data_IF_949618903755
#
_entry.id   IF_949618903755
#
_cell.length_a   1.000
_cell.length_b   1.000
_cell.length_c   1.000
_cell.angle_alpha   90.00
_cell.angle_beta   90.00
_cell.angle_gamma   90.00
#
_symmetry.space_group_name_H-M   'P 1'
#
loop_
_entity.id
_entity.type
_entity.pdbx_description
1 polymer ?
#
# COMPACT_ATOMS: atom_id res chain seq x y z
N UNK A 1 -7.10 -8.15 6.89
CA UNK A 1 -6.38 -8.61 8.74
C UNK A 1 -8.10 -8.22 9.83
N UNK A 2 -8.12 -8.72 10.68
CA UNK A 2 -9.14 -8.26 12.17
C UNK A 2 -8.60 -7.02 12.62
N UNK A 3 -9.02 -5.70 12.68
CA UNK A 3 -8.92 -4.32 13.10
C UNK A 3 -9.84 -4.24 14.44
N UNK A 4 -8.91 -3.35 15.41
CA UNK A 4 -10.27 -3.25 16.24
C UNK A 4 -11.58 -2.06 15.92
N UNK A 5 -11.32 -1.22 15.22
CA UNK A 5 -12.22 -0.99 14.43
C UNK A 5 -12.96 -1.04 13.54
N UNK A 6 -12.81 -2.47 13.19
CA UNK A 6 -13.64 -2.97 12.06
C UNK A 6 -14.92 -2.72 11.76
N UNK A 7 -15.76 -2.00 13.24
CA UNK A 7 -17.19 -1.76 13.28
C UNK A 7 -17.53 -0.87 12.83
N UNK A 8 -16.71 0.20 12.56
CA UNK A 8 -16.84 1.72 11.87
C UNK A 8 -16.32 1.83 10.14
N UNK A 9 -15.36 0.77 9.92
CA UNK A 9 -14.88 0.60 8.90
C UNK A 9 -16.07 0.50 7.57
N UNK A 10 -15.56 0.93 6.20
CA UNK A 10 -16.74 0.39 4.88
C UNK A 10 -16.32 -0.62 4.81
N UNK A 11 -16.98 -1.82 4.25
CA UNK A 11 -16.93 -3.35 3.46
C UNK A 11 -17.86 -3.19 2.37
N UNK A 12 -17.47 -4.05 1.32
CA UNK A 12 -15.97 -4.51 1.37
C UNK A 12 -15.04 -3.85 1.37
N UNK A 13 -13.70 -3.85 1.58
CA UNK A 13 -12.76 -2.97 1.30
C UNK A 13 -12.33 -3.17 -0.38
N UNK A 14 -12.26 -1.91 -0.45
CA UNK A 14 -12.39 -1.03 -2.05
C UNK A 14 -11.34 -0.14 -2.76
N UNK A 15 -10.53 -0.14 -1.62
CA UNK A 15 -9.61 0.95 -1.91
C UNK A 15 -8.20 -0.26 -3.32
N UNK A 16 -7.66 0.81 -4.04
CA UNK A 16 -6.77 0.33 -4.57
C UNK A 16 -5.25 0.09 -3.96
N UNK A 17 -4.75 -1.01 -3.95
CA UNK A 17 -3.55 -1.44 -3.10
C UNK A 17 -2.33 -1.43 -4.33
N UNK A 18 -1.32 -0.71 -4.27
CA UNK A 18 0.07 -0.72 -4.71
C UNK A 18 1.09 -1.57 -4.20
N UNK A 19 1.88 -2.42 -4.66
CA UNK A 19 3.06 -2.82 -4.44
C UNK A 19 4.36 -2.13 -5.22
N UNK A 20 5.30 -2.01 -4.59
CA UNK A 20 6.30 -1.48 -5.01
C UNK A 20 7.66 -2.46 -4.34
N UNK A 21 8.45 -3.29 -5.22
CA UNK A 21 9.56 -3.24 -4.78
C UNK A 21 10.59 -3.17 -5.09
N UNK A 22 11.82 -2.35 -4.26
CA UNK A 22 12.81 -1.23 -4.40
C UNK A 22 13.93 -2.01 -5.24
N UNK A 23 14.51 -1.00 -6.36
CA UNK A 23 15.16 -0.75 -7.06
C UNK A 23 16.23 -0.41 -5.69
N UNK A 24 17.69 -0.83 -5.13
CA UNK A 24 18.14 -0.18 -4.22
C UNK A 24 19.80 0.10 -4.56
N UNK A 25 19.87 0.58 -6.09
CA UNK A 25 20.77 1.61 -7.20
C UNK A 25 20.03 2.60 -7.10
N UNK A 26 21.34 3.84 -7.69
CA UNK A 26 20.70 5.07 -7.86
C UNK A 26 19.55 5.09 -9.46
N UNK A 27 19.68 4.12 -9.84
CA UNK A 27 18.92 3.70 -11.01
C UNK A 27 16.88 4.01 -10.88
N UNK A 28 16.46 3.57 -9.70
CA UNK A 28 15.68 3.33 -8.88
C UNK A 28 14.65 2.76 -9.71
N UNK A 29 14.97 1.96 -10.49
CA UNK A 29 14.23 1.49 -11.66
C UNK A 29 13.11 0.49 -10.23
N UNK A 30 12.59 0.86 -9.76
CA UNK A 30 11.75 -0.13 -8.87
C UNK A 30 10.37 -0.63 -9.58
N UNK A 31 10.29 -1.92 -9.11
CA UNK A 31 8.99 -2.53 -9.87
C UNK A 31 7.79 -2.49 -9.21
N UNK A 32 6.74 -2.02 -9.82
CA UNK A 32 5.34 -1.48 -9.12
C UNK A 32 4.42 -1.92 -9.82
N UNK A 33 3.22 -2.67 -9.31
CA UNK A 33 1.84 -3.16 -9.68
C UNK A 33 0.81 -2.43 -8.60
N UNK A 34 -0.15 -2.97 -9.70
CA UNK A 34 -1.71 -2.54 -8.53
C UNK A 34 -2.18 -3.05 -8.93
N UNK A 35 -3.25 -3.11 -7.86
CA UNK A 35 -4.72 -3.99 -7.78
C UNK A 35 -6.22 -2.86 -7.72
N UNK A 36 -7.32 -3.17 -8.37
CA UNK A 36 -8.64 -2.88 -7.55
C UNK A 36 -9.22 -4.10 -7.01
N UNK A 37 -9.44 -4.03 -5.49
CA UNK A 37 -10.12 -6.00 -4.86
C UNK A 37 -11.33 -5.84 -5.49
N UNK A 38 -11.39 -7.16 -5.74
CA UNK A 38 -12.79 -7.55 -6.57
C UNK A 38 -13.59 -7.86 -4.96
N UNK A 39 -14.42 -7.13 -4.90
CA UNK A 39 -15.45 -6.55 -4.08
C UNK A 39 -16.55 -7.81 -3.75
N UNK A 40 -16.41 -8.93 -4.53
CA UNK A 40 -17.40 -10.19 -4.89
C UNK A 40 -16.32 -11.27 -4.14
N UNK A 41 -14.97 -10.93 -4.47
CA UNK A 41 -14.28 -12.02 -3.44
C UNK A 41 -14.22 -11.89 -1.42
N UNK A 42 -13.91 -13.10 -0.91
CA UNK A 42 -14.12 -13.61 0.30
C UNK A 42 -13.21 -12.83 0.76
N UNK A 43 -11.73 -12.40 0.21
CA UNK A 43 -10.15 -12.25 -0.01
C UNK A 43 -10.52 -10.18 1.07
N UNK A 44 -11.93 -9.73 0.48
CA UNK A 44 -11.85 -7.93 0.99
C UNK A 44 -13.35 -8.08 1.76
N UNK A 45 -14.02 -8.61 2.01
CA UNK A 45 -15.43 -8.82 3.02
C UNK A 45 -14.40 -8.47 4.66
N UNK A 46 -15.76 -8.14 4.99
CA UNK A 46 -15.32 -7.91 6.47
C UNK A 46 -14.38 -9.20 7.34
N UNK A 47 -13.47 -9.24 8.01
CA UNK A 47 -12.97 -10.46 8.51
C UNK A 47 -14.16 -10.82 9.73
N UNK A 48 -13.97 -12.29 9.87
CA UNK A 48 -14.86 -13.06 10.27
C UNK A 48 -13.91 -13.59 11.40
N UNK A 49 -12.58 -13.99 10.69
CA UNK A 49 -11.37 -14.44 11.57
C UNK A 49 -10.09 -13.37 11.77
N UNK A 50 -8.95 -13.91 12.61
CA UNK A 50 -8.25 -12.94 12.44
C UNK A 50 -7.50 -13.04 11.28
N UNK A 51 -7.35 -13.56 10.53
CA UNK A 51 -7.12 -12.82 8.80
C UNK A 51 -8.08 -13.36 7.44
N UNK A 52 -8.16 -12.46 6.75
CA UNK A 52 -9.27 -13.08 5.49
C UNK A 52 -8.22 -13.57 4.93
N UNK A 53 -8.31 -14.92 3.50
CA UNK A 53 -7.67 -14.93 2.74
C UNK A 53 -6.79 -14.14 1.91
N UNK A 54 -5.70 -14.37 1.50
CA UNK A 54 -4.69 -13.28 1.40
C UNK A 54 -5.04 -13.02 -0.32
N UNK A 55 -5.21 -12.19 -1.46
CA UNK A 55 -5.39 -12.03 -2.45
C UNK A 55 -4.05 -11.67 -3.30
N UNK A 56 -3.48 -12.13 -4.13
CA UNK A 56 -2.25 -12.35 -4.79
C UNK A 56 -2.12 -11.21 -6.03
N UNK A 57 -0.53 -10.91 -6.27
CA UNK A 57 -0.65 -9.97 -7.45
C UNK A 57 0.71 -11.71 -7.81
N UNK A 58 0.19 -12.56 -8.96
CA UNK A 58 0.93 -13.69 -9.12
C UNK A 58 1.33 -13.73 -10.28
N UNK A 59 1.93 -12.45 -10.43
CA UNK A 59 3.23 -12.30 -11.48
C UNK A 59 3.76 -10.68 -11.12
N UNK A 60 3.67 -10.45 -10.19
CA UNK A 60 4.43 -9.39 -9.51
C UNK A 60 5.60 -9.17 -9.85
N UNK A 61 6.90 -10.10 -9.39
CA UNK A 61 8.07 -9.80 -10.19
C UNK A 61 8.60 -11.54 -10.63
N UNK A 62 9.20 -11.33 -11.47
CA UNK A 62 10.04 -12.73 -12.03
C UNK A 62 10.86 -13.48 -11.12
N UNK A 63 10.50 -14.63 -10.27
CA UNK A 63 12.32 -15.43 -10.08
C UNK A 63 13.29 -14.84 -10.17
N UNK A 64 13.81 -15.02 -11.76
CA UNK A 64 15.30 -15.31 -12.36
C UNK A 64 15.46 -13.73 -12.05
N UNK A 65 14.58 -12.56 -11.81
CA UNK A 65 15.19 -11.04 -11.99
C UNK A 65 15.74 -11.33 -10.54
N UNK A 66 15.01 -11.60 -9.76
CA UNK A 66 16.06 -11.88 -8.17
C UNK A 66 16.76 -12.71 -8.06
N UNK A 67 17.33 -13.87 -8.59
CA UNK A 67 17.58 -14.95 -8.43
C UNK A 67 18.84 -14.37 -9.26
N UNK A 68 19.07 -13.49 -10.41
CA UNK A 68 20.37 -13.07 -11.10
C UNK A 68 21.38 -12.47 -10.36
N UNK A 69 22.56 -13.05 -10.38
CA UNK A 69 23.57 -12.57 -9.83
C UNK A 69 23.66 -10.74 -9.97
N UNK A 70 23.93 -10.22 -8.99
CA UNK A 70 24.35 -8.94 -9.33
C UNK A 70 22.81 -7.93 -9.36
N UNK A 71 21.72 -8.43 -8.99
CA UNK A 71 20.20 -8.03 -9.76
C UNK A 71 20.79 -6.39 -8.62
N UNK A 72 19.47 -5.64 -9.09
CA UNK A 72 19.19 -4.37 -8.54
C UNK A 72 18.41 -4.42 -6.96
N UNK A 73 17.60 -5.24 -6.66
CA UNK A 73 16.60 -5.16 -5.80
C UNK A 73 17.26 -6.35 -4.12
N UNK A 74 18.17 -6.92 -4.60
CA UNK A 74 18.74 -7.72 -3.20
C UNK A 74 20.04 -7.08 -2.84
N UNK A 75 20.44 -6.57 -1.75
CA UNK A 75 21.40 -6.62 -1.44
C UNK A 75 21.56 -6.87 0.75
N UNK A 76 22.65 -7.29 0.50
CA UNK A 76 23.35 -7.89 2.00
C UNK A 76 21.96 -8.92 2.58
N UNK A 77 21.60 -9.95 1.73
CA UNK A 77 20.50 -10.70 1.86
C UNK A 77 19.42 -9.88 2.23
N UNK A 78 19.13 -8.62 1.35
CA UNK A 78 18.25 -7.93 2.09
C UNK A 78 17.16 -7.15 0.99
N UNK A 79 15.70 -7.18 1.04
CA UNK A 79 14.89 -6.68 -0.13
C UNK A 79 13.92 -5.86 0.91
N UNK A 80 13.34 -4.77 0.02
CA UNK A 80 12.48 -3.98 0.60
C UNK A 80 11.14 -3.50 -0.30
N UNK A 81 10.44 -4.19 0.30
CA UNK A 81 8.81 -3.86 -0.69
C UNK A 81 8.07 -2.97 0.32
N UNK A 82 7.26 -1.85 -0.79
CA UNK A 82 6.61 -1.22 -0.42
C UNK A 82 4.98 -1.32 -0.39
N UNK A 83 3.71 -1.34 0.51
CA UNK A 83 2.73 -1.34 0.16
C UNK A 83 1.98 0.02 0.27
N UNK A 84 1.07 0.50 -0.44
CA UNK A 84 0.70 1.81 -0.55
C UNK A 84 -1.06 1.34 -0.76
N UNK A 85 -1.82 1.48 0.34
CA UNK A 85 -3.68 1.89 -0.41
C UNK A 85 -3.72 3.14 -0.48
N UNK A 86 -4.14 3.28 -1.84
CA UNK A 86 -4.81 4.49 -1.86
C UNK A 86 -6.28 4.94 -1.49
N UNK A 87 -6.28 5.87 -0.51
CA UNK A 87 -7.60 6.44 0.11
C UNK A 87 -8.35 7.25 -0.24
N UNK A 88 -7.50 7.77 -1.95
CA UNK A 88 -8.83 8.79 -2.81
C UNK A 88 -10.05 8.59 -3.16
N UNK A 89 -10.72 7.12 -2.53
CA UNK A 89 -12.24 7.45 -2.47
C UNK A 89 -12.78 7.19 -1.27
N UNK A 90 -11.71 7.99 0.18
CA UNK A 90 -12.12 8.26 1.12
C UNK A 90 -12.99 9.65 1.71
N UNK A 91 -13.97 9.71 2.46
CA UNK A 91 -14.14 11.21 2.71
C UNK A 91 -13.22 12.06 3.11
N UNK A 92 -12.84 13.66 2.61
CA UNK A 92 -11.87 14.38 2.87
C UNK A 92 -12.11 14.82 4.36
N UNK A 93 -12.63 14.10 5.06
CA UNK A 93 -12.51 14.37 6.61
C UNK A 93 -11.67 13.42 7.48
N UNK A 94 -11.60 12.26 6.52
CA UNK A 94 -10.53 11.19 7.30
C UNK A 94 -9.41 11.19 6.42
N UNK A 95 -8.90 12.35 5.84
CA UNK A 95 -7.81 12.53 4.80
C UNK A 95 -6.31 12.55 5.89
N UNK A 96 -6.91 13.67 7.25
CA UNK A 96 -5.61 13.20 8.03
C UNK A 96 -5.01 12.23 8.92
N UNK A 97 -5.95 11.19 9.53
CA UNK A 97 -5.88 10.40 10.20
C UNK A 97 -5.03 9.08 8.97
N UNK A 98 -5.25 9.03 7.18
CA UNK A 98 -4.65 8.37 6.65
C UNK A 98 -3.03 8.60 5.97
N UNK A 99 -3.42 9.71 6.10
CA UNK A 99 -2.17 10.20 6.07
C UNK A 99 -0.30 10.31 6.91
N UNK A 100 -1.19 9.73 7.91
CA UNK A 100 -0.75 9.92 9.24
C UNK A 100 0.32 8.65 9.59
N UNK A 101 0.02 7.58 8.57
CA UNK A 101 0.52 6.01 8.44
C UNK A 101 1.91 6.00 8.46
N UNK A 102 2.78 6.95 8.53
CA UNK A 102 4.36 6.84 8.40
C UNK A 102 4.44 8.02 9.72
N UNK A 103 4.70 6.86 10.83
CA UNK A 103 5.89 7.69 12.35
C UNK A 103 6.76 8.45 11.99
N UNK A 104 7.71 7.47 11.28
CA UNK A 104 9.01 8.20 10.97
C UNK A 104 9.04 9.73 10.33
N UNK A 105 7.90 10.15 10.12
CA UNK A 105 7.81 11.26 9.46
C UNK A 105 7.56 12.36 10.20
N UNK A 106 8.70 13.66 10.39
CA UNK A 106 7.81 14.78 10.82
C UNK A 106 6.60 15.34 11.03
N UNK A 107 6.10 15.95 12.36
CA UNK A 107 4.66 16.54 12.22
C UNK A 107 4.34 17.64 11.04
N UNK A 108 5.25 18.17 10.76
CA UNK A 108 5.54 19.27 10.12
C UNK A 108 5.49 18.86 8.34
N UNK A 109 6.12 17.34 7.83
CA UNK A 109 6.14 16.86 6.70
C UNK A 109 4.74 16.05 6.87
N UNK A 110 4.09 15.48 7.68
CA UNK A 110 3.00 14.88 7.65
C UNK A 110 1.90 15.81 7.16
N UNK A 111 1.67 17.12 7.82
CA UNK A 111 1.32 18.31 8.05
C UNK A 111 1.10 19.00 6.59
N UNK A 112 2.03 18.96 5.80
CA UNK A 112 2.34 19.88 3.83
C UNK A 112 1.41 18.24 3.57
N UNK A 113 2.12 17.16 3.46
CA UNK A 113 1.37 15.92 2.84
C UNK A 113 -0.12 16.22 3.14
N UNK A 114 -0.85 16.49 4.58
CA UNK A 114 -2.52 16.80 4.41
C UNK A 114 -2.99 17.70 3.48
N UNK A 115 -2.28 18.85 3.51
CA UNK A 115 -2.59 19.86 3.13
C UNK A 115 -2.62 19.79 1.75
N UNK A 116 -1.44 19.44 1.05
CA UNK A 116 -1.19 19.19 -0.73
C UNK A 116 -2.18 18.59 -1.76
N UNK A 117 -2.84 17.13 -0.48
CA UNK A 117 -3.53 16.39 -0.85
C UNK A 117 -5.20 16.49 -0.63
N UNK A 118 -5.43 17.38 -0.06
CA UNK A 118 -6.75 18.22 0.48
C UNK A 118 -6.63 19.33 -0.54
N UNK A 119 -5.50 19.99 -0.84
CA UNK A 119 -5.73 20.79 -2.12
C UNK A 119 -5.96 20.26 -3.14
N UNK A 120 -5.28 19.52 -3.73
CA UNK A 120 -5.60 18.54 -4.90
C UNK A 120 -6.83 17.80 -5.33
N UNK A 121 -7.36 17.66 -4.36
CA UNK A 121 -8.65 16.79 -4.16
C UNK A 121 -10.05 18.32 -4.29
N UNK A 122 -9.54 19.52 -3.98
CA UNK A 122 -10.62 20.28 -4.03
C UNK A 122 -10.28 20.81 -5.57
N UNK A 123 -9.94 20.79 -6.32
CA UNK A 123 -9.77 20.96 -7.79
C UNK A 123 -10.65 20.04 -8.55
#
# INVERSE_FOLDING_TARGET
>A
MRGEYDAILKFPFNYKVTFCLYDQTPDQRHIIDSFRPDTKSNSFQRPRFEMNIANDIPKFCSLEVIQREGNSYVRDDTLFIKIMVDFGDMPKMLLPFALDLNPGFSMNVQQAMIKQETEKRAQ
#
